data_IF_763916254303
#
_entry.id   IF_763916254303
#
_cell.length_a   1.000
_cell.length_b   1.000
_cell.length_c   1.000
_cell.angle_alpha   90.00
_cell.angle_beta   90.00
_cell.angle_gamma   90.00
#
_symmetry.space_group_name_H-M   'P 1'
#
loop_
_entity.id
_entity.type
_entity.pdbx_description
1 polymer ?
#
# COMPACT_ATOMS: atom_id res chain seq x y z
N UNK A 1 14.69 -9.18 -26.15
CA UNK A 1 13.85 -9.06 -24.68
C UNK A 1 12.29 -9.48 -25.44
N UNK A 2 12.19 -10.69 -24.70
CA UNK A 2 10.51 -11.43 -25.74
C UNK A 2 9.53 -10.75 -25.55
N UNK A 3 9.12 -9.98 -24.90
CA UNK A 3 8.64 -8.90 -24.97
C UNK A 3 8.55 -8.02 -26.36
N UNK A 4 9.41 -7.81 -26.70
CA UNK A 4 9.63 -7.19 -28.17
C UNK A 4 9.14 -7.81 -28.97
N UNK A 5 9.39 -9.06 -29.36
CA UNK A 5 9.98 -9.83 -30.01
C UNK A 5 7.85 -10.14 -30.53
N UNK A 6 7.61 -10.53 -29.23
CA UNK A 6 5.83 -10.53 -29.20
C UNK A 6 5.06 -9.56 -29.38
N UNK A 7 5.62 -8.02 -29.92
CA UNK A 7 4.68 -6.94 -29.97
C UNK A 7 4.73 -6.37 -29.39
N UNK A 8 4.60 -6.74 -27.85
CA UNK A 8 4.74 -5.95 -26.57
C UNK A 8 4.73 -4.38 -26.74
N UNK A 9 4.31 -3.38 -26.49
CA UNK A 9 5.18 -1.91 -26.24
C UNK A 9 4.97 -1.41 -24.65
N UNK A 10 4.53 -2.09 -24.02
CA UNK A 10 4.56 -1.41 -22.61
C UNK A 10 4.62 -2.65 -21.80
N UNK A 11 5.48 -2.41 -20.92
CA UNK A 11 5.43 -3.59 -19.89
C UNK A 11 4.84 -3.06 -17.98
N UNK A 12 4.37 -3.85 -17.57
CA UNK A 12 4.07 -3.86 -16.17
C UNK A 12 5.33 -4.22 -15.34
N UNK A 13 5.63 -3.69 -14.09
CA UNK A 13 6.51 -3.89 -13.24
C UNK A 13 5.59 -4.71 -12.26
N UNK A 14 5.49 -6.18 -11.70
CA UNK A 14 5.08 -6.88 -10.57
C UNK A 14 6.26 -7.01 -9.59
N UNK A 15 5.71 -6.51 -8.27
CA UNK A 15 6.76 -6.33 -6.89
C UNK A 15 6.46 -7.89 -6.47
N UNK A 16 6.86 -8.67 -5.99
CA UNK A 16 6.95 -10.00 -4.71
C UNK A 16 5.80 -9.21 -3.71
N UNK A 17 4.66 -9.84 -3.63
CA UNK A 17 3.83 -9.39 -2.53
C UNK A 17 4.31 -10.21 -1.26
N UNK A 18 5.35 -9.97 -0.66
CA UNK A 18 5.87 -9.89 0.80
C UNK A 18 6.58 -9.44 1.85
N UNK A 19 6.63 -9.38 3.04
CA UNK A 19 7.80 -9.08 4.17
C UNK A 19 9.27 -8.57 3.68
N UNK A 20 9.85 -9.46 2.42
CA UNK A 20 11.13 -9.23 1.83
C UNK A 20 10.97 -8.17 0.83
N UNK A 21 10.07 -7.93 0.51
CA UNK A 21 9.80 -6.78 -0.79
C UNK A 21 10.56 -5.83 -0.46
N UNK A 22 11.56 -5.09 -1.04
CA UNK A 22 12.30 -3.86 -0.77
C UNK A 22 11.23 -2.16 -1.18
N UNK A 23 11.09 -1.52 -0.29
CA UNK A 23 10.67 -0.09 -1.03
C UNK A 23 10.63 0.32 -2.11
N UNK A 24 12.16 -0.08 -2.61
CA UNK A 24 12.16 0.59 -4.08
C UNK A 24 11.03 -0.44 -5.31
N UNK A 25 11.53 -1.65 -5.23
CA UNK A 25 10.40 -2.53 -5.75
C UNK A 25 8.82 -2.59 -5.54
N UNK A 26 8.55 -2.19 -4.14
CA UNK A 26 7.54 -1.84 -3.77
C UNK A 26 6.82 -0.53 -4.33
N UNK A 27 7.52 0.26 -4.76
CA UNK A 27 7.07 1.34 -5.52
C UNK A 27 7.28 1.38 -6.98
N UNK A 28 7.27 0.35 -7.56
CA UNK A 28 7.06 -0.09 -9.04
C UNK A 28 5.93 -0.46 -9.23
N UNK A 29 5.57 -1.86 -8.22
CA UNK A 29 4.35 -2.46 -8.32
C UNK A 29 3.60 -2.12 -9.05
N UNK A 30 2.87 -2.60 -9.92
CA UNK A 30 1.92 -2.28 -10.84
C UNK A 30 1.59 -0.76 -11.91
N UNK A 31 3.09 -0.33 -12.09
CA UNK A 31 3.61 0.80 -12.89
C UNK A 31 3.85 0.13 -14.34
N UNK A 32 3.33 0.75 -15.06
CA UNK A 32 3.75 0.26 -16.46
C UNK A 32 4.55 1.43 -17.09
N UNK A 33 5.25 0.63 -18.18
CA UNK A 33 6.28 1.36 -18.44
C UNK A 33 6.27 1.10 -19.54
N UNK A 34 6.95 2.21 -21.39
CA UNK A 34 7.48 1.22 -22.38
C UNK A 34 8.41 1.31 -22.44
N UNK A 35 8.12 0.16 -23.45
CA UNK A 35 9.60 -0.88 -23.60
C UNK A 35 10.36 -0.36 -24.07
N UNK A 36 10.94 0.92 -24.47
CA UNK A 36 11.51 1.85 -25.18
C UNK A 36 12.33 2.66 -24.43
N UNK A 37 11.95 2.74 -22.88
CA UNK A 37 12.54 3.47 -21.69
C UNK A 37 12.68 2.66 -21.11
N UNK A 38 13.32 1.18 -21.33
CA UNK A 38 13.47 0.33 -20.14
C UNK A 38 14.63 0.25 -19.55
N UNK A 39 14.84 0.91 -18.70
CA UNK A 39 16.29 1.11 -17.81
C UNK A 39 16.30 0.13 -16.78
N UNK A 40 17.48 -0.86 -16.90
CA UNK A 40 17.82 -1.79 -15.94
C UNK A 40 18.06 -0.94 -14.35
N UNK A 41 17.59 -1.39 -13.12
CA UNK A 41 17.86 -1.33 -12.16
C UNK A 41 17.58 0.10 -11.66
N UNK A 42 16.37 0.91 -12.64
CA UNK A 42 16.10 2.14 -12.31
C UNK A 42 14.18 1.67 -12.62
N UNK A 43 13.31 0.88 -13.69
CA UNK A 43 12.47 0.46 -14.38
C UNK A 43 12.34 -0.67 -15.17
N UNK A 44 13.31 -0.91 -15.00
CA UNK A 44 13.12 -2.47 -15.32
C UNK A 44 14.09 -3.49 -14.68
N UNK A 45 13.91 -4.74 -14.73
CA UNK A 45 14.55 -5.99 -14.12
C UNK A 45 15.99 -6.04 -15.03
N UNK A 46 17.41 -6.69 -14.01
CA UNK A 46 16.86 -6.72 -12.67
C UNK A 46 17.08 -5.44 -11.84
N UNK A 47 16.41 -5.36 -10.45
CA UNK A 47 16.79 -4.05 -10.25
C UNK A 47 17.58 -3.83 -9.08
N UNK A 48 17.97 -4.78 -8.23
CA UNK A 48 19.01 -5.38 -6.81
C UNK A 48 19.41 -7.10 -7.21
N UNK A 49 20.56 -7.16 -6.69
CA UNK A 49 20.88 -8.25 -6.37
C UNK A 49 19.58 -9.31 -5.81
N UNK A 50 19.57 -10.53 -5.95
CA UNK A 50 18.41 -11.33 -5.42
C UNK A 50 16.88 -10.57 -5.46
N UNK A 51 16.80 -9.48 -6.39
CA UNK A 51 15.26 -9.48 -6.56
C UNK A 51 14.31 -10.55 -7.07
N UNK A 52 13.15 -10.79 -6.79
CA UNK A 52 12.12 -11.99 -6.85
C UNK A 52 10.95 -10.82 -7.48
N UNK A 53 10.92 -9.91 -8.29
CA UNK A 53 10.30 -9.06 -8.72
C UNK A 53 9.85 -9.45 -10.07
N UNK A 54 8.98 -9.07 -11.01
CA UNK A 54 8.98 -9.52 -12.33
C UNK A 54 8.50 -8.42 -13.45
N UNK A 55 9.10 -8.90 -14.45
CA UNK A 55 8.07 -7.89 -15.47
C UNK A 55 7.09 -8.82 -16.67
N UNK A 56 6.12 -7.82 -16.79
CA UNK A 56 5.25 -8.70 -17.72
C UNK A 56 4.30 -8.04 -18.82
N UNK A 57 4.42 -8.55 -20.04
CA UNK A 57 3.42 -7.32 -20.97
C UNK A 57 2.33 -6.98 -20.50
N UNK A 58 2.11 -5.32 -20.82
CA UNK A 58 1.18 -4.84 -20.26
C UNK A 58 0.00 -4.95 -21.17
N UNK A 59 -0.69 -6.26 -20.95
CA UNK A 59 -2.43 -6.37 -21.10
C UNK A 59 -3.45 -6.16 -20.50
N UNK A 60 -4.19 -5.80 -20.84
CA UNK A 60 -5.59 -5.29 -20.04
C UNK A 60 -5.80 -6.56 -19.02
N UNK A 61 -5.89 -5.93 -18.27
CA UNK A 61 -6.27 -7.12 -17.26
C UNK A 61 -7.98 -7.63 -17.07
N UNK A 62 -7.88 -8.92 -16.83
CA UNK A 62 -9.49 -9.59 -16.83
C UNK A 62 -9.79 -9.36 -15.79
N UNK A 63 -11.44 -9.04 -15.54
CA UNK A 63 -11.73 -8.75 -14.34
C UNK A 63 -11.90 -10.11 -13.49
N UNK A 64 -11.29 -10.40 -12.39
CA UNK A 64 -10.90 -11.93 -11.48
C UNK A 64 -9.70 -12.12 -11.81
N UNK A 65 -8.72 -11.56 -12.70
CA UNK A 65 -7.56 -12.28 -12.53
C UNK A 65 -6.95 -12.21 -10.61
N UNK A 66 -6.35 -13.26 -10.71
CA UNK A 66 -5.24 -12.61 -9.38
C UNK A 66 -3.74 -12.84 -8.90
N UNK A 67 -3.25 -12.61 -8.65
CA UNK A 67 -1.66 -12.89 -7.84
C UNK A 67 -1.69 -13.49 -6.83
N UNK A 68 -0.07 -13.90 -6.54
CA UNK A 68 0.08 -14.91 -5.32
C UNK A 68 0.65 -13.26 -4.27
N UNK A 69 0.21 -13.68 -3.42
CA UNK A 69 0.62 -12.86 -1.86
C UNK A 69 1.09 -13.88 -0.84
N UNK A 70 1.92 -13.15 -0.48
CA UNK A 70 2.77 -14.14 1.12
C UNK A 70 2.46 -13.48 2.52
N UNK A 71 1.45 -14.46 3.60
CA UNK A 71 1.04 -13.55 4.31
C UNK A 71 2.60 -13.38 5.59
N UNK A 72 2.71 -12.21 6.06
CA UNK A 72 4.07 -11.71 6.85
C UNK A 72 4.09 -12.63 7.96
N UNK A 73 3.41 -12.93 8.65
CA UNK A 73 3.39 -13.47 9.98
C UNK A 73 3.43 -15.24 9.85
N UNK A 74 2.30 -15.44 9.02
CA UNK A 74 2.68 -16.94 9.05
C UNK A 74 3.10 -17.50 7.74
N UNK A 75 3.93 -16.71 7.10
CA UNK A 75 4.97 -16.84 5.83
C UNK A 75 3.67 -17.80 4.86
N UNK A 76 2.86 -17.68 4.56
CA UNK A 76 2.18 -18.84 4.24
C UNK A 76 1.76 -18.15 3.05
N UNK A 77 1.38 -18.98 1.79
CA UNK A 77 1.35 -18.23 0.56
C UNK A 77 -0.21 -18.27 0.35
N UNK A 78 -1.05 -16.75 0.01
CA UNK A 78 -2.54 -16.79 -0.69
C UNK A 78 -2.69 -15.87 -1.79
N UNK A 79 -3.76 -16.09 -2.33
CA UNK A 79 -4.21 -15.04 -3.69
C UNK A 79 -4.42 -14.07 -3.15
N UNK A 80 -4.70 -12.97 -3.77
CA UNK A 80 -5.32 -11.49 -4.32
C UNK A 80 -5.55 -11.06 -5.50
N UNK A 81 -6.33 -10.54 -5.67
CA UNK A 81 -7.20 -9.76 -6.98
C UNK A 81 -5.92 -9.43 -7.76
N UNK A 82 -5.30 -9.67 -9.08
CA UNK A 82 -4.84 -8.91 -9.78
C UNK A 82 -3.82 -7.39 -9.91
N UNK A 83 -5.10 -6.48 -9.28
CA UNK A 83 -5.19 -5.65 -8.92
C UNK A 83 -4.68 -4.68 -7.90
N UNK A 84 -4.57 -5.75 -7.40
CA UNK A 84 -3.36 -5.53 -5.82
C UNK A 84 -2.05 -5.07 -5.87
N UNK A 85 -1.57 -3.50 -5.73
CA UNK A 85 -0.50 -3.37 -5.39
C UNK A 85 0.16 -3.61 -4.19
N UNK A 86 0.97 -3.50 -4.07
CA UNK A 86 2.51 -3.88 -2.98
C UNK A 86 1.58 -2.74 -1.85
N UNK A 87 1.86 -1.24 -2.11
CA UNK A 87 1.46 -0.55 -0.92
C UNK A 87 -0.15 -0.84 -0.40
N UNK A 88 -1.12 -1.37 -1.09
CA UNK A 88 -2.45 -1.27 -0.54
C UNK A 88 -2.17 -2.71 -0.17
N UNK A 89 -1.71 -3.68 -0.17
CA UNK A 89 -0.93 -5.07 0.48
C UNK A 89 -0.27 -4.73 1.76
N UNK A 90 0.46 -3.57 1.90
CA UNK A 90 1.46 -3.49 3.15
C UNK A 90 0.51 -2.84 4.04
N UNK A 91 -0.71 -2.35 3.78
CA UNK A 91 -1.14 -1.47 4.63
C UNK A 91 -1.72 -2.43 5.91
N UNK A 92 -1.74 -2.24 7.77
CA UNK A 92 -1.95 -2.87 8.65
C UNK A 92 -2.29 -2.11 9.13
N UNK A 93 -2.90 -2.77 10.41
CA UNK A 93 -3.56 -2.03 11.62
C UNK A 93 -2.49 -1.41 11.97
N UNK A 94 -0.83 -1.08 12.34
CA UNK A 94 0.37 0.06 12.81
C UNK A 94 -0.36 1.31 11.59
N UNK A 95 -0.72 1.30 10.53
CA UNK A 95 -0.80 2.06 9.43
C UNK A 95 -2.36 2.56 10.15
N UNK A 96 -2.74 2.75 10.57
CA UNK A 96 -4.31 2.99 11.10
C UNK A 96 -4.24 3.58 12.44
N UNK A 97 -3.33 3.10 13.72
CA UNK A 97 -2.93 3.42 14.62
C UNK A 97 -1.90 5.01 14.06
N UNK A 98 -1.33 4.80 13.76
CA UNK A 98 -0.69 6.09 13.05
C UNK A 98 -1.12 6.80 12.47
N UNK A 99 -2.17 6.71 11.69
CA UNK A 99 -3.09 7.76 11.04
C UNK A 99 -4.70 8.00 12.28
N UNK A 100 -4.51 7.28 12.79
CA UNK A 100 -5.47 8.11 14.39
C UNK A 100 -4.45 8.86 15.07
N UNK A 101 -3.55 8.93 15.18
CA UNK A 101 -2.50 10.04 16.09
C UNK A 101 -2.48 11.33 15.22
N UNK A 102 -2.36 10.81 13.97
CA UNK A 102 -1.97 12.52 12.95
C UNK A 102 -3.02 12.90 12.80
N UNK A 103 -4.39 11.98 12.89
CA UNK A 103 -5.70 12.78 12.13
C UNK A 103 -5.66 13.58 13.55
N UNK A 104 -5.61 13.09 14.91
CA UNK A 104 -5.54 13.76 16.12
C UNK A 104 -4.72 15.23 16.21
N UNK A 105 -3.21 14.87 16.04
CA UNK A 105 -2.58 16.00 15.83
C UNK A 105 -3.17 16.99 14.70
N UNK A 106 -3.37 16.54 13.55
CA UNK A 106 -4.55 17.92 12.55
C UNK A 106 -5.19 18.54 13.52
N UNK A 107 -6.25 17.89 13.81
CA UNK A 107 -7.28 18.73 14.38
C UNK A 107 -6.89 19.45 15.91
N UNK A 108 -5.72 19.33 16.10
CA UNK A 108 -5.54 20.09 17.08
C UNK A 108 -4.19 21.19 16.45
N UNK A 109 -3.98 21.04 15.22
CA UNK A 109 -3.20 21.95 14.42
C UNK A 109 -1.88 22.36 14.74
N UNK A 110 -1.34 21.07 15.19
CA UNK A 110 0.16 20.99 15.67
C UNK A 110 0.91 20.16 15.18
N UNK A 111 2.30 19.92 14.12
CA UNK A 111 3.27 18.70 14.05
C UNK A 111 3.14 17.54 14.97
N UNK A 112 3.96 16.89 15.24
CA UNK A 112 4.03 16.06 15.97
C UNK A 112 5.65 15.57 15.72
N UNK A 113 6.49 15.23 16.67
CA UNK A 113 7.29 14.96 16.63
C UNK A 113 7.90 13.32 16.53
N UNK A 114 8.91 12.42 15.44
CA UNK A 114 9.15 10.87 15.21
C UNK A 114 8.73 10.61 16.99
N UNK A 115 9.61 10.99 17.90
CA UNK A 115 10.00 10.01 18.99
C UNK A 115 8.21 10.10 19.79
N UNK A 116 7.68 11.42 20.19
CA UNK A 116 5.95 11.45 20.10
C UNK A 116 5.04 10.82 19.41
N UNK A 117 5.54 10.27 18.16
CA UNK A 117 4.66 9.65 17.49
C UNK A 117 4.67 7.89 17.94
N UNK A 118 6.44 7.55 18.04
CA UNK A 118 6.70 6.30 17.74
C UNK A 118 5.65 5.90 20.11
N UNK A 119 6.20 6.52 20.34
CA UNK A 119 5.57 6.45 22.04
C UNK A 119 4.19 6.18 22.17
N UNK A 120 3.19 7.30 21.17
CA UNK A 120 2.03 7.18 20.78
C UNK A 120 1.21 5.85 20.12
N UNK A 121 2.39 5.30 19.51
CA UNK A 121 1.74 3.61 18.46
C UNK A 121 2.34 2.68 19.18
N UNK A 122 3.02 2.98 20.21
CA UNK A 122 3.97 2.03 21.05
C UNK A 122 4.81 1.13 20.49
N UNK A 123 5.95 2.17 19.36
CA UNK A 123 6.89 1.86 18.69
C UNK A 123 8.20 2.08 18.71
N UNK A 124 9.32 1.24 19.13
CA UNK A 124 10.65 1.72 19.82
C UNK A 124 11.35 2.59 19.16
N UNK A 125 11.68 3.36 20.16
CA UNK A 125 12.44 4.84 19.79
C UNK A 125 13.28 4.27 18.78
N UNK A 126 14.38 3.11 19.24
CA UNK A 126 15.44 2.76 18.59
C UNK A 126 15.56 2.46 17.31
N UNK A 127 14.33 1.75 16.89
CA UNK A 127 14.32 1.16 15.61
C UNK A 127 13.10 2.38 14.49
N UNK A 128 13.70 3.41 14.55
CA UNK A 128 12.64 4.45 13.69
C UNK A 128 12.81 4.13 12.09
N UNK A 129 13.78 3.31 11.28
CA UNK A 129 13.63 2.84 10.25
C UNK A 129 11.99 2.12 9.62
N UNK A 130 11.02 1.80 10.88
CA UNK A 130 10.01 1.22 10.12
C UNK A 130 9.10 2.19 10.21
N UNK A 131 9.22 3.64 11.55
CA UNK A 131 8.47 4.52 10.96
C UNK A 131 8.41 5.63 9.95
N UNK A 132 9.87 5.46 9.40
CA UNK A 132 10.07 5.95 8.12
C UNK A 132 9.18 5.75 7.03
N UNK A 133 8.82 3.75 6.96
CA UNK A 133 8.10 3.51 5.89
C UNK A 133 6.58 3.28 5.97
N UNK A 134 5.74 3.45 7.46
CA UNK A 134 4.45 3.68 7.37
C UNK A 134 4.13 5.10 7.16
N UNK A 135 4.94 6.13 7.49
CA UNK A 135 4.94 7.79 7.01
C UNK A 135 4.79 7.13 5.82
N UNK A 136 6.05 7.03 4.95
CA UNK A 136 6.00 7.45 3.74
C UNK A 136 4.52 6.62 3.22
N UNK A 137 4.59 5.14 3.38
CA UNK A 137 2.97 4.58 3.10
C UNK A 137 1.80 5.04 2.89
N UNK A 138 1.94 5.82 4.32
CA UNK A 138 0.20 6.61 4.60
C UNK A 138 0.33 7.89 4.12
N UNK A 139 1.55 8.82 3.07
CA UNK A 139 1.14 9.96 2.64
C UNK A 139 1.48 9.37 1.12
N UNK A 140 1.22 7.97 0.84
CA UNK A 140 1.39 7.65 -0.78
C UNK A 140 0.05 7.24 -0.38
N UNK A 141 -1.08 6.83 0.14
CA UNK A 141 -2.18 6.06 0.10
C UNK A 141 -2.86 7.82 0.18
N UNK A 142 -2.76 8.64 0.88
CA UNK A 142 -3.23 9.63 1.49
C UNK A 142 -3.54 10.56 -0.14
N UNK A 143 -2.57 10.76 -0.90
CA UNK A 143 -2.66 11.30 -2.74
C UNK A 143 -3.26 10.57 -2.92
N UNK A 144 -2.70 8.82 -3.24
CA UNK A 144 -3.84 8.22 -4.15
C UNK A 144 -5.22 8.70 -3.73
N UNK A 145 -5.91 9.28 -2.87
CA UNK A 145 -7.29 9.34 -2.06
C UNK A 145 -7.65 10.53 -2.17
N UNK A 146 -6.57 11.59 -2.93
CA UNK A 146 -6.99 12.87 -3.07
C UNK A 146 -6.78 13.86 -1.77
N UNK A 147 -5.72 13.01 -1.02
CA UNK A 147 -5.79 13.76 0.26
C UNK A 147 -4.14 14.68 0.12
N UNK A 148 -3.46 15.64 1.20
CA UNK A 148 -2.27 16.15 0.58
C UNK A 148 -1.67 15.23 1.47
N UNK A 149 -0.07 15.13 1.71
CA UNK A 149 0.63 14.37 2.09
C UNK A 149 0.40 14.66 3.75
N UNK A 150 0.11 13.45 4.91
CA UNK A 150 -0.27 13.73 5.78
C UNK A 150 0.96 13.46 6.64
N UNK A 151 2.47 12.16 5.94
CA UNK A 151 3.52 12.77 6.81
C UNK A 151 4.35 14.36 7.17
N UNK A 152 4.02 14.85 6.36
CA UNK A 152 4.11 16.62 6.81
C UNK A 152 3.97 16.87 8.31
N UNK A 153 3.13 16.19 8.86
CA UNK A 153 2.44 16.44 10.23
C UNK A 153 3.61 16.11 10.89
N UNK A 154 4.59 15.54 10.63
CA UNK A 154 5.89 14.96 11.52
C UNK A 154 6.84 14.93 11.13
N UNK A 155 7.47 15.81 12.33
CA UNK A 155 8.74 16.88 12.25
C UNK A 155 9.39 16.19 13.21
N UNK A 156 11.71 16.42 12.77
CA UNK A 156 12.57 16.32 13.50
C UNK A 156 12.32 17.44 14.50
N UNK A 157 13.07 16.81 16.14
CA UNK A 157 12.81 17.41 17.25
C UNK A 157 13.28 18.68 17.10
N UNK A 158 14.43 18.75 16.59
CA UNK A 158 15.48 20.10 16.29
C UNK A 158 15.05 20.92 15.86
N UNK A 159 15.19 20.72 14.19
CA UNK A 159 15.11 21.74 12.77
C UNK A 159 13.31 21.67 12.85
N UNK A 160 12.63 21.41 13.62
CA UNK A 160 10.82 21.53 13.22
C UNK A 160 10.66 21.45 11.58
N UNK A 161 11.16 20.59 10.95
CA UNK A 161 10.61 19.83 9.71
C UNK A 161 10.29 18.61 9.52
N UNK A 162 9.85 18.27 8.00
CA UNK A 162 10.08 16.32 7.92
C UNK A 162 11.47 16.06 7.94
N UNK A 163 11.64 14.87 7.79
CA UNK A 163 13.06 14.30 7.36
C UNK A 163 12.75 13.91 5.99
N UNK A 164 13.90 13.66 5.46
CA UNK A 164 14.23 13.04 4.00
C UNK A 164 13.01 12.39 3.42
N UNK A 165 12.41 11.51 3.85
CA UNK A 165 11.48 10.58 3.48
C UNK A 165 10.15 11.31 3.10
N UNK A 166 9.69 12.22 3.81
CA UNK A 166 8.57 13.16 3.33
C UNK A 166 8.80 14.07 2.17
N UNK A 167 10.43 14.42 1.82
CA UNK A 167 10.60 14.88 0.44
C UNK A 167 10.75 14.26 -0.73
N UNK A 168 11.30 12.83 -0.63
CA UNK A 168 11.11 11.63 -0.84
C UNK A 168 9.76 11.53 -1.95
N UNK A 169 8.83 11.49 -0.97
CA UNK A 169 7.48 10.85 -1.37
C UNK A 169 6.92 12.32 -1.82
N UNK A 170 7.06 13.89 -1.19
CA UNK A 170 7.09 15.08 -2.36
C UNK A 170 7.46 15.11 -4.04
N UNK A 171 8.51 15.10 -3.96
CA UNK A 171 9.46 14.40 -5.40
C UNK A 171 8.68 13.57 -6.16
N UNK A 172 8.20 12.22 -5.93
CA UNK A 172 7.61 11.75 -6.45
C UNK A 172 6.34 11.42 -6.93
N UNK A 173 5.42 12.76 -5.64
CA UNK A 173 4.18 13.15 -6.42
C UNK A 173 3.84 14.12 -6.66
N UNK A 174 4.41 15.49 -6.53
CA UNK A 174 4.41 16.44 -6.54
C UNK A 174 5.62 16.68 -8.21
N UNK A 175 6.20 15.78 -8.45
CA UNK A 175 7.34 15.98 -9.38
C UNK A 175 8.19 17.15 -9.31
N UNK A 176 8.73 17.04 -8.07
CA UNK A 176 9.26 18.47 -7.52
C UNK A 176 10.39 18.25 -6.59
N UNK A 177 11.63 18.41 -7.03
CA UNK A 177 12.93 17.91 -6.28
C UNK A 177 12.84 19.39 -5.83
N UNK A 178 13.39 18.67 -4.22
CA UNK A 178 13.44 20.09 -2.60
C UNK A 178 14.73 20.59 -2.83
N UNK A 179 15.31 21.30 -3.14
CA UNK A 179 16.53 21.73 -2.74
C UNK A 179 16.49 21.89 -0.59
N UNK A 180 17.58 22.02 -0.46
CA UNK A 180 17.97 22.14 1.11
C UNK A 180 17.34 23.37 1.66
N UNK A 181 17.47 24.43 0.71
CA UNK A 181 17.27 25.79 0.88
C UNK A 181 15.45 25.92 0.71
N UNK A 182 14.84 25.05 0.04
CA UNK A 182 13.41 24.81 -0.23
C UNK A 182 12.58 24.13 0.89
N UNK A 183 13.21 23.60 1.81
CA UNK A 183 12.53 22.28 2.60
C UNK A 183 11.31 22.81 3.49
N UNK A 184 12.23 24.32 4.02
CA UNK A 184 10.89 25.01 4.63
C UNK A 184 9.60 25.64 4.21
N UNK A 185 9.90 26.05 3.16
CA UNK A 185 8.95 26.94 2.07
C UNK A 185 7.82 25.34 1.60
N UNK A 186 8.56 24.58 1.29
CA UNK A 186 7.70 23.26 0.85
C UNK A 186 6.94 22.75 2.21
N UNK A 187 7.72 22.56 3.31
CA UNK A 187 6.53 22.24 4.27
C UNK A 187 5.82 23.20 4.83
N UNK A 188 6.26 24.44 4.59
CA UNK A 188 5.08 25.37 4.96
C UNK A 188 3.57 25.24 4.38
N UNK A 189 3.43 25.02 2.90
CA UNK A 189 3.17 24.74 1.86
C UNK A 189 2.17 23.95 2.21
N UNK A 190 3.11 22.46 2.22
CA UNK A 190 1.99 21.13 2.44
C UNK A 190 1.23 21.06 4.00
N UNK A 191 1.81 21.65 5.19
CA UNK A 191 1.12 22.03 6.31
C UNK A 191 -0.15 22.61 6.14
N UNK A 192 0.02 24.09 5.45
CA UNK A 192 -1.04 24.32 5.09
C UNK A 192 -1.90 23.62 4.40
N UNK A 193 -1.85 22.99 3.29
CA UNK A 193 -2.55 22.07 2.57
C UNK A 193 -3.42 21.14 3.29
N UNK A 194 -2.70 19.99 4.19
CA UNK A 194 -3.15 19.46 5.23
C UNK A 194 -3.94 19.82 6.03
N UNK A 195 -3.65 21.21 6.68
CA UNK A 195 -4.33 22.04 8.04
C UNK A 195 -5.68 22.36 7.21
N UNK A 196 -5.58 22.52 6.13
CA UNK A 196 -6.68 22.89 5.21
C UNK A 196 -7.79 22.08 5.08
N UNK A 197 -7.21 20.80 5.24
CA UNK A 197 -8.12 19.91 4.36
C UNK A 197 -8.92 19.30 5.60
N UNK A 198 -10.11 19.25 5.53
CA UNK A 198 -11.06 18.56 6.51
C UNK A 198 -11.66 17.51 6.63
N UNK A 199 -11.40 16.81 5.62
CA UNK A 199 -12.40 15.18 5.76
C UNK A 199 -11.33 14.04 5.87
N UNK A 200 -10.55 14.50 7.27
CA UNK A 200 -9.52 13.65 7.46
C UNK A 200 -9.92 12.25 8.01
N UNK A 201 -11.04 12.05 8.79
CA UNK A 201 -11.37 10.85 9.17
C UNK A 201 -12.15 9.82 8.20
N UNK A 202 -12.29 10.30 6.81
CA UNK A 202 -12.41 8.99 5.67
C UNK A 202 -11.04 8.42 5.32
N UNK A 203 -9.83 9.40 5.82
CA UNK A 203 -9.01 8.45 5.72
C UNK A 203 -8.44 7.06 6.41
N UNK A 204 -9.22 6.87 8.17
CA UNK A 204 -9.15 5.99 8.77
C UNK A 204 -10.41 5.16 8.20
N UNK A 205 -11.55 5.65 7.40
CA UNK A 205 -12.51 4.33 7.15
C UNK A 205 -11.81 3.98 5.68
N UNK A 206 -10.77 4.29 5.02
CA UNK A 206 -10.39 4.11 3.98
C UNK A 206 -9.55 2.66 3.85
N UNK A 207 -9.00 3.23 5.33
CA UNK A 207 -7.70 2.10 6.02
C UNK A 207 -8.08 1.21 6.78
N UNK A 208 -9.32 1.28 7.35
CA UNK A 208 -9.94 0.30 7.72
C UNK A 208 -10.39 -0.83 6.75
N UNK A 209 -10.81 -0.25 5.50
CA UNK A 209 -11.46 -1.11 4.64
C UNK A 209 -10.48 -1.81 3.99
N UNK A 210 -9.14 -1.52 3.53
CA UNK A 210 -8.25 -2.22 2.90
C UNK A 210 -7.81 -2.94 3.70
N UNK A 211 -7.44 -2.39 5.00
CA UNK A 211 -7.08 -3.37 6.14
C UNK A 211 -8.00 -4.77 6.54
N UNK A 212 -9.27 -4.75 6.70
CA UNK A 212 -10.10 -5.46 6.85
C UNK A 212 -10.45 -6.86 5.97
N UNK A 213 -10.57 -5.85 4.49
CA UNK A 213 -10.48 -6.85 3.20
C UNK A 213 -9.41 -7.70 3.08
N UNK A 214 -8.41 -7.93 3.94
CA UNK A 214 -7.43 -9.04 3.65
C UNK A 214 -7.39 -10.00 4.11
N UNK A 215 -7.82 -11.16 3.14
CA UNK A 215 -7.20 -12.45 2.91
C UNK A 215 -6.50 -13.10 4.78
N UNK A 216 -6.91 -13.64 5.58
CA UNK A 216 -6.46 -13.82 6.31
C UNK A 216 -5.51 -15.66 6.47
N UNK A 217 -5.98 -16.39 5.64
CA UNK A 217 -5.58 -17.36 4.75
C UNK A 217 -6.13 -18.31 3.94
N UNK A 218 -5.04 -18.47 2.96
CA UNK A 218 -5.91 -19.38 1.97
C UNK A 218 -5.21 -21.04 1.89
N UNK A 219 -6.54 -21.79 2.16
CA UNK A 219 -5.84 -23.25 1.95
C UNK A 219 -6.33 -24.29 0.90
N UNK A 220 -5.66 -24.15 -0.29
CA UNK A 220 -5.89 -25.17 -1.46
C UNK A 220 -6.67 -26.80 -1.57
N UNK A 221 -6.77 -27.35 -0.42
CA UNK A 221 -6.72 -28.60 0.09
C UNK A 221 -7.67 -29.11 1.47
N UNK A 222 -8.93 -29.66 0.99
CA UNK A 222 -9.36 -30.02 2.20
C UNK A 222 -8.78 -31.10 3.07
N UNK A 223 -7.93 -32.24 2.65
CA UNK A 223 -7.57 -33.03 3.48
C UNK A 223 -6.26 -32.54 4.35
N UNK A 224 -5.46 -31.67 3.96
CA UNK A 224 -4.55 -31.05 4.58
C UNK A 224 -5.14 -29.83 5.74
N UNK A 225 -6.25 -29.21 5.41
CA UNK A 225 -7.09 -28.64 6.35
C UNK A 225 -7.18 -29.05 7.72
N UNK A 226 -7.86 -30.58 7.99
CA UNK A 226 -7.96 -30.73 8.84
C UNK A 226 -6.42 -31.16 9.95
N UNK A 227 -5.17 -31.60 9.59
CA UNK A 227 -4.20 -31.21 9.98
C UNK A 227 -3.44 -30.70 10.92
N UNK A 228 -4.33 -29.62 9.71
CA UNK A 228 -3.37 -28.11 10.11
C UNK A 228 -3.91 -27.41 11.04
N UNK A 229 -5.39 -27.49 11.24
CA UNK A 229 -6.46 -26.96 12.19
C UNK A 229 -6.25 -28.02 13.12
N UNK A 230 -5.98 -28.95 13.25
CA UNK A 230 -6.18 -29.97 14.72
C UNK A 230 -4.34 -29.55 15.29
N UNK A 231 -3.39 -29.02 14.35
CA UNK A 231 -2.58 -28.24 15.16
C UNK A 231 -2.34 -27.02 15.51
N UNK A 232 -3.04 -26.02 15.00
CA UNK A 232 -3.17 -24.47 15.17
C UNK A 232 -4.31 -24.79 16.62
N UNK A 233 -4.97 -25.63 16.63
CA UNK A 233 -5.93 -25.40 17.92
C UNK A 233 -5.31 -25.94 19.01
N UNK A 234 -4.19 -27.02 18.37
CA UNK A 234 -3.51 -27.66 19.90
C UNK A 234 -2.70 -26.26 20.40
N UNK A 235 -2.28 -25.36 19.45
CA UNK A 235 -1.29 -24.34 19.86
C UNK A 235 -2.16 -22.78 19.76
N UNK A 236 -2.78 -22.82 21.38
CA UNK A 236 -3.30 -21.92 21.61
C UNK A 236 -2.59 -20.26 21.25
N UNK A 237 -2.94 -19.36 20.18
CA UNK A 237 -3.07 -18.32 20.83
C UNK A 237 -4.67 -17.59 21.36
N UNK A 238 -4.77 -17.48 22.14
CA UNK A 238 -5.88 -16.93 22.56
C UNK A 238 -6.17 -15.42 22.18
N UNK A 239 -7.30 -14.91 21.73
CA UNK A 239 -8.01 -13.89 21.24
C UNK A 239 -8.24 -13.53 19.61
N UNK A 240 -7.68 -14.09 18.92
CA UNK A 240 -7.89 -14.12 17.49
C UNK A 240 -8.68 -14.98 16.78
N UNK A 241 -9.82 -14.99 16.39
CA UNK A 241 -10.72 -15.71 15.34
C UNK A 241 -10.20 -15.77 14.34
N UNK A 242 -9.35 -16.70 13.70
CA UNK A 242 -9.10 -16.71 12.14
C UNK A 242 -10.06 -17.22 11.43
N UNK A 243 -10.72 -16.33 10.51
CA UNK A 243 -11.07 -16.35 9.45
C UNK A 243 -10.65 -16.69 8.42
N UNK A 244 -11.66 -18.21 8.04
CA UNK A 244 -10.82 -18.49 6.67
C UNK A 244 -11.96 -18.61 5.89
N UNK A 245 -11.49 -17.72 4.58
CA UNK A 245 -12.41 -17.32 3.01
C UNK A 245 -12.46 -18.68 2.27
N UNK A 246 -13.57 -19.62 1.91
CA UNK A 246 -13.35 -20.47 1.15
C UNK A 246 -13.74 -19.57 0.17
N UNK A 247 -13.02 -19.38 -0.92
CA UNK A 247 -13.31 -18.89 -2.37
C UNK A 247 -13.88 -20.01 -3.25
N UNK A 248 -15.24 -20.52 -2.46
CA UNK A 248 -15.90 -20.99 -2.93
C UNK A 248 -16.60 -19.97 -3.91
N UNK A 249 -16.37 -20.32 -5.16
CA UNK A 249 -16.86 -19.37 -6.35
C UNK A 249 -16.70 -17.90 -6.07
N UNK A 250 -17.10 -16.42 -7.10
CA UNK A 250 -16.76 -15.50 -6.92
C UNK A 250 -17.90 -14.88 -6.41
N UNK A 251 -18.80 -14.99 -5.35
CA UNK A 251 -19.89 -14.31 -5.00
C UNK A 251 -19.23 -12.51 -4.22
N UNK A 252 -19.87 -11.20 -5.02
CA UNK A 252 -20.03 -10.43 -4.53
C UNK A 252 -18.71 -9.30 -4.28
N UNK A 253 -18.46 -8.61 -5.62
CA UNK A 253 -18.12 -7.82 -5.63
C UNK A 253 -19.24 -6.49 -6.52
N UNK A 254 -19.89 -6.57 -5.82
CA UNK A 254 -21.80 -5.45 -6.51
C UNK A 254 -22.13 -4.63 -5.64
N UNK A 255 -21.57 -4.49 -4.64
CA UNK A 255 -22.24 -3.18 -3.74
C UNK A 255 -21.31 -1.91 -4.14
N UNK A 256 -20.61 -1.38 -4.99
CA UNK A 256 -19.77 0.14 -4.99
C UNK A 256 -20.33 1.00 -6.29
N UNK A 257 -21.58 0.27 -7.15
CA UNK A 257 -22.18 1.12 -8.10
C UNK A 257 -23.56 1.39 -7.72
N UNK A 258 -23.98 1.52 -7.06
CA UNK A 258 -25.42 2.43 -6.99
C UNK A 258 -24.93 4.13 -7.02
N UNK A 259 -25.41 3.97 -8.55
CA UNK A 259 -25.54 5.47 -8.96
C UNK A 259 -25.64 5.66 -10.77
N UNK A 260 -26.06 5.03 -11.56
CA UNK A 260 -25.82 5.52 -12.99
C UNK A 260 -27.07 4.66 -13.85
N UNK A 261 -28.22 4.72 -13.74
CA UNK A 261 -29.05 4.43 -14.54
C UNK A 261 -29.16 3.12 -15.61
N UNK A 262 -29.84 2.40 -15.93
CA UNK A 262 -30.35 1.50 -16.73
C UNK A 262 -30.76 1.93 -17.66
N UNK A 263 -31.18 2.19 -19.27
CA UNK A 263 -31.37 2.03 -20.14
C UNK A 263 -31.43 0.74 -20.75
N UNK A 264 -31.95 -0.44 -20.87
CA UNK A 264 -32.42 -1.09 -21.47
C UNK A 264 -33.28 -0.14 -22.88
N UNK A 265 -32.89 -0.87 -23.84
CA UNK A 265 -33.63 -1.42 -25.43
C UNK A 265 -33.38 -2.41 -25.88
N UNK A 266 -33.87 -2.94 -25.65
CA UNK A 266 -34.45 -3.99 -26.49
C UNK A 266 -34.40 -3.50 -27.85
N UNK A 267 -33.61 -4.28 -29.09
CA UNK A 267 -34.25 -5.21 -30.18
C UNK A 267 -33.43 -5.46 -30.96
N UNK A 268 -33.77 -7.27 -31.55
CA UNK A 268 -33.76 -7.35 -32.99
C UNK A 268 -32.57 -7.74 -33.07
N UNK A 269 -32.80 -8.91 -34.07
CA UNK A 269 -33.29 -10.41 -34.63
C UNK A 269 -32.79 -11.59 -34.82
#
# INVERSE_FOLDING_TARGET
MELKEAGIEKYEFLASLDSKTCSICGKLDGKSFKLEDAVIGVNCLPMHKSCRCSTIGYLKKEKGSIRIARNPETQKSYYVPSSMNYYKWNLNEKHLEITKVLVKAIKEGQPITYKELAINVGMSVERNSDLYSYLGDLSYYSFENGMPLISVMVVRKEEKIPGAGFYGVYKEKRGITVAKSQQMEVFVDELKRVLGYSEWDKLIELLKKEVSSKPKLLVRNRERRKRILDRLNKEKIEDEEVEFVEINELEYIEEVIEEGEIHKKDNRS
#
